data_IF_682706735409
#
_entry.id   IF_682706735409
#
_cell.length_a   1.000
_cell.length_b   1.000
_cell.length_c   1.000
_cell.angle_alpha   90.00
_cell.angle_beta   90.00
_cell.angle_gamma   90.00
#
_symmetry.space_group_name_H-M   'P 1'
#
loop_
_entity.id
_entity.type
_entity.pdbx_description
1 polymer ?
#
# COMPACT_ATOMS: atom_id res chain seq x y z
N UNK A 1 15.32 -10.43 17.56
CA UNK A 1 14.30 -10.47 18.51
C UNK A 1 12.78 -10.61 18.12
N UNK A 2 12.21 -11.17 17.93
CA UNK A 2 10.85 -11.31 16.86
C UNK A 2 10.08 -10.78 17.97
N UNK A 3 9.19 -9.58 17.74
CA UNK A 3 7.88 -8.76 17.98
C UNK A 3 6.80 -9.61 17.71
N UNK A 4 6.26 -10.85 18.10
CA UNK A 4 5.00 -11.37 18.00
C UNK A 4 4.03 -10.31 18.21
N UNK A 5 3.10 -9.28 17.29
CA UNK A 5 2.03 -8.79 17.60
C UNK A 5 0.99 -9.61 17.42
N UNK A 6 -0.30 -9.51 17.58
CA UNK A 6 -1.10 -10.35 17.56
C UNK A 6 -2.07 -9.89 16.92
N UNK A 7 -2.17 -9.17 15.47
CA UNK A 7 -3.02 -8.92 14.94
C UNK A 7 -2.10 -9.23 13.46
N UNK A 8 -1.12 -9.68 13.21
CA UNK A 8 -0.60 -10.26 12.20
C UNK A 8 -1.76 -11.63 11.66
N UNK A 9 -2.68 -10.94 10.22
CA UNK A 9 -2.95 -12.18 9.60
C UNK A 9 -1.78 -13.25 10.28
N UNK A 10 -2.16 -14.86 10.54
CA UNK A 10 -1.05 -15.60 10.60
C UNK A 10 -0.98 -16.18 8.97
N UNK A 11 0.11 -14.97 8.55
CA UNK A 11 1.04 -15.12 7.03
C UNK A 11 2.02 -15.79 7.86
N UNK A 12 2.56 -17.49 6.99
CA UNK A 12 4.10 -17.76 7.45
C UNK A 12 5.12 -16.53 6.60
N UNK A 13 4.72 -15.68 5.60
CA UNK A 13 5.18 -15.16 4.69
C UNK A 13 6.02 -14.32 5.36
N UNK A 14 7.47 -14.51 5.16
CA UNK A 14 8.47 -13.63 6.00
C UNK A 14 9.58 -13.83 5.02
N UNK A 15 9.85 -13.11 3.88
CA UNK A 15 10.63 -12.91 3.21
C UNK A 15 12.15 -12.27 3.84
N UNK A 16 13.90 -13.12 3.36
CA UNK A 16 14.75 -12.05 4.43
C UNK A 16 15.44 -11.66 2.96
N UNK A 17 15.40 -11.82 1.80
CA UNK A 17 16.10 -11.19 1.10
C UNK A 17 15.39 -11.09 -0.64
N UNK A 18 15.89 -10.37 -1.64
CA UNK A 18 15.71 -10.47 -2.85
C UNK A 18 16.60 -11.12 -3.33
N UNK A 19 16.11 -12.51 -4.31
CA UNK A 19 16.52 -13.30 -5.02
C UNK A 19 16.76 -13.05 -6.84
N UNK A 20 15.93 -12.01 -7.23
CA UNK A 20 15.58 -11.77 -8.50
C UNK A 20 15.12 -10.34 -8.41
N UNK A 21 15.77 -9.42 -9.28
CA UNK A 21 14.42 -8.20 -9.56
C UNK A 21 14.09 -8.67 -11.12
N UNK A 22 12.53 -8.77 -11.31
CA UNK A 22 11.63 -8.51 -12.18
C UNK A 22 11.06 -7.41 -13.19
N UNK A 23 11.10 -6.64 -12.81
CA UNK A 23 10.20 -5.81 -13.23
C UNK A 23 9.50 -4.09 -12.21
N UNK A 24 9.27 -3.30 -12.96
CA UNK A 24 9.21 -1.97 -11.89
C UNK A 24 7.72 -1.75 -12.50
N UNK A 25 7.12 -0.76 -11.45
CA UNK A 25 5.50 -0.43 -11.32
C UNK A 25 6.20 1.19 -11.63
N UNK A 26 5.46 1.89 -12.50
CA UNK A 26 5.16 2.99 -13.54
C UNK A 26 4.53 4.09 -12.32
N UNK A 27 5.09 4.35 -11.15
CA UNK A 27 4.12 4.84 -9.79
C UNK A 27 5.46 5.82 -9.58
N UNK A 28 4.87 7.12 -8.69
CA UNK A 28 5.32 7.92 -8.27
C UNK A 28 6.56 7.04 -7.04
N UNK A 29 6.04 6.34 -5.89
CA UNK A 29 6.95 5.45 -5.04
C UNK A 29 8.42 4.77 -5.60
N UNK A 30 8.36 4.46 -6.80
CA UNK A 30 9.54 3.74 -7.08
C UNK A 30 9.22 2.03 -6.94
N UNK A 31 7.65 2.12 -6.52
CA UNK A 31 7.51 0.42 -6.69
C UNK A 31 8.38 -0.84 -7.71
N UNK A 32 8.86 -1.61 -7.23
CA UNK A 32 9.80 -2.97 -8.12
C UNK A 32 8.61 -4.23 -7.90
N UNK A 33 8.86 -5.23 -8.55
CA UNK A 33 8.22 -6.34 -9.14
C UNK A 33 9.70 -7.58 -8.85
N UNK A 34 9.62 -8.29 -7.79
CA UNK A 34 10.76 -8.89 -7.48
C UNK A 34 10.22 -9.84 -7.06
N UNK A 35 11.51 -11.13 -6.98
CA UNK A 35 11.17 -12.75 -6.14
C UNK A 35 12.29 -12.49 -5.09
N UNK A 36 11.41 -12.98 -4.42
CA UNK A 36 12.30 -13.02 -2.65
C UNK A 36 12.52 -14.80 -2.44
N UNK A 37 12.87 -15.07 -1.25
CA UNK A 37 13.13 -16.61 -1.07
C UNK A 37 11.73 -16.60 -0.17
N UNK A 38 10.81 -15.91 -0.50
CA UNK A 38 9.16 -16.31 0.05
C UNK A 38 8.19 -16.06 -1.09
N UNK A 39 9.11 -16.13 -2.37
CA UNK A 39 7.79 -16.13 -3.89
C UNK A 39 7.89 -14.40 -4.24
N UNK A 40 6.98 -14.36 -5.43
CA UNK A 40 6.83 -12.84 -5.73
C UNK A 40 6.45 -12.01 -4.99
N UNK A 41 6.83 -10.54 -4.75
CA UNK A 41 6.63 -9.37 -4.17
C UNK A 41 6.89 -8.48 -4.99
N UNK A 42 5.89 -7.85 -4.17
CA UNK A 42 6.24 -5.84 -4.21
C UNK A 42 6.98 -5.09 -3.27
N UNK A 43 8.56 -4.69 -3.99
CA UNK A 43 9.00 -3.77 -2.79
C UNK A 43 9.52 -2.57 -3.30
N UNK A 44 9.06 -1.47 -2.28
CA UNK A 44 9.51 0.11 -1.77
C UNK A 44 11.75 0.05 -1.08
N UNK A 45 11.77 0.36 -1.72
CA UNK A 45 12.80 0.51 -1.26
C UNK A 45 14.06 2.12 -1.01
N UNK A 46 14.50 2.35 -0.31
CA UNK A 46 15.43 3.64 0.35
C UNK A 46 15.90 3.75 -1.46
N UNK A 47 16.29 4.94 -1.30
CA UNK A 47 16.28 5.96 -2.82
C UNK A 47 15.21 5.84 -3.76
N UNK A 48 14.00 5.64 -3.74
CA UNK A 48 12.77 5.64 -4.20
C UNK A 48 12.50 7.09 -3.92
N UNK A 49 11.65 7.95 -5.37
CA UNK A 49 11.67 8.93 -5.61
C UNK A 49 10.78 10.03 -4.67
N UNK A 50 9.91 9.36 -4.23
CA UNK A 50 9.43 10.08 -2.89
C UNK A 50 9.71 9.85 -1.61
N UNK A 51 10.86 9.52 -1.53
CA UNK A 51 11.86 9.20 0.22
C UNK A 51 11.46 8.47 0.51
N UNK A 52 12.65 8.64 1.76
CA UNK A 52 12.20 7.40 2.62
C UNK A 52 10.92 7.27 3.57
N UNK A 53 10.45 8.54 3.79
CA UNK A 53 9.06 8.74 4.62
C UNK A 53 7.93 8.19 4.04
N UNK A 54 8.02 8.17 2.58
CA UNK A 54 7.14 7.02 1.96
C UNK A 54 6.75 5.91 2.42
N UNK A 55 7.70 5.31 2.51
CA UNK A 55 8.09 3.75 3.29
C UNK A 55 7.55 3.80 4.63
N UNK A 56 7.94 4.69 5.73
CA UNK A 56 7.14 4.31 6.88
C UNK A 56 5.93 4.80 6.74
N UNK A 57 5.15 5.75 6.15
CA UNK A 57 3.53 6.21 5.51
C UNK A 57 3.24 4.55 5.25
N UNK A 58 3.74 3.93 3.86
CA UNK A 58 3.34 2.33 3.70
C UNK A 58 2.99 1.54 4.91
N UNK A 59 4.36 1.36 5.83
CA UNK A 59 4.58 0.77 7.23
C UNK A 59 3.46 0.87 7.72
N UNK A 60 3.05 2.22 8.10
CA UNK A 60 2.54 2.72 9.38
C UNK A 60 0.73 2.65 8.89
N UNK A 61 0.52 2.83 7.17
CA UNK A 61 -0.97 2.62 7.12
C UNK A 61 -1.21 1.43 6.64
N UNK A 62 -0.58 0.27 6.40
CA UNK A 62 -0.67 -0.80 6.14
C UNK A 62 -0.91 -1.69 7.60
N UNK A 63 -0.04 -1.17 8.29
CA UNK A 63 -0.12 -2.03 9.95
C UNK A 63 -1.44 -1.29 10.76
N UNK A 64 -1.86 -0.16 10.69
CA UNK A 64 -2.83 0.26 11.14
C UNK A 64 -4.25 -0.23 9.94
N UNK A 65 -4.52 -0.35 8.96
CA UNK A 65 -5.00 -1.19 8.59
C UNK A 65 -5.52 -2.19 9.05
N UNK A 66 -4.50 -3.36 8.77
CA UNK A 66 -4.37 -4.86 9.77
C UNK A 66 -5.03 -4.75 10.90
N UNK A 67 -4.75 -3.53 11.82
CA UNK A 67 -5.09 -3.72 13.04
C UNK A 67 -6.71 -3.71 13.22
N UNK A 68 -7.39 -2.41 12.30
CA UNK A 68 -8.89 -2.60 12.01
C UNK A 68 -9.42 -3.88 11.64
N UNK A 69 -8.51 -4.81 11.21
CA UNK A 69 -8.87 -6.16 10.54
C UNK A 69 -9.44 -5.92 8.70
N UNK A 70 -8.64 -4.96 8.33
CA UNK A 70 -9.18 -4.83 6.73
C UNK A 70 -8.11 -5.53 6.26
N UNK A 71 -8.73 -6.29 5.44
CA UNK A 71 -7.60 -6.95 4.18
C UNK A 71 -6.53 -6.46 3.83
N UNK A 72 -5.63 -6.34 3.73
CA UNK A 72 -3.70 -5.93 3.39
C UNK A 72 -3.05 -7.37 2.66
N UNK A 73 -2.00 -6.48 1.67
CA UNK A 73 -1.32 -7.35 1.63
C UNK A 73 -0.53 -8.45 2.73
N UNK A 74 0.00 -9.66 3.09
CA UNK A 74 0.82 -9.67 4.03
C UNK A 74 2.50 -8.87 3.49
N UNK A 75 2.88 -8.26 4.72
CA UNK A 75 4.16 -7.20 4.31
C UNK A 75 5.03 -8.11 5.61
N UNK A 76 6.56 -7.49 4.93
CA UNK A 76 7.71 -7.65 5.65
C UNK A 76 8.67 -6.23 5.66
N UNK A 77 9.39 -6.16 6.12
CA UNK A 77 10.54 -5.17 6.18
C UNK A 77 11.94 -6.31 6.08
N UNK A 78 13.18 -5.83 5.06
CA UNK A 78 13.79 -7.03 4.89
C UNK A 78 15.43 -5.42 4.60
N UNK A 79 16.32 -6.21 4.28
CA UNK A 79 17.27 -5.63 3.84
C UNK A 79 18.07 -5.45 3.00
N UNK A 80 17.96 -4.52 1.83
CA UNK A 80 18.25 -4.28 -0.01
C UNK A 80 19.75 -3.87 0.68
N UNK A 81 20.59 -4.50 -0.10
CA UNK A 81 22.20 -4.90 -0.10
C UNK A 81 22.57 -4.41 -1.51
N UNK A 82 23.63 -3.98 -1.68
CA UNK A 82 24.62 -3.09 -2.68
C UNK A 82 24.39 -4.11 -4.05
N UNK A 83 24.34 -5.40 -3.76
CA UNK A 83 24.74 -6.49 -4.57
C UNK A 83 23.30 -6.65 -5.69
N UNK A 84 22.36 -6.27 -5.37
CA UNK A 84 20.77 -6.79 -5.87
C UNK A 84 20.36 -5.74 -7.21
N UNK A 85 21.55 -5.03 -7.81
CA UNK A 85 20.89 -4.03 -9.08
C UNK A 85 19.31 -3.70 -9.01
N UNK A 86 18.83 -2.92 -8.12
CA UNK A 86 16.83 -3.14 -8.43
C UNK A 86 16.60 -1.23 -9.22
N UNK A 87 16.49 -1.03 -10.24
CA UNK A 87 16.70 0.04 -11.04
C UNK A 87 15.15 0.53 -11.18
N UNK A 88 14.62 1.54 -10.37
CA UNK A 88 13.31 2.07 -10.84
C UNK A 88 12.72 2.35 -12.19
N UNK A 89 11.62 2.68 -12.20
CA UNK A 89 11.36 3.25 -13.57
C UNK A 89 12.12 4.25 -14.04
N UNK A 90 11.57 5.67 -13.44
CA UNK A 90 11.98 6.92 -14.09
C UNK A 90 13.12 7.21 -13.69
N UNK A 91 14.25 7.23 -12.62
CA UNK A 91 15.14 7.15 -12.92
C UNK A 91 16.07 6.13 -11.72
N UNK A 92 17.60 6.03 -11.18
CA UNK A 92 18.26 6.07 -9.62
C UNK A 92 17.69 4.39 -9.98
N UNK A 93 18.24 4.17 -8.85
CA UNK A 93 18.04 2.31 -7.85
C UNK A 93 17.70 2.69 -7.03
N UNK A 94 17.38 1.16 -6.13
CA UNK A 94 17.31 1.42 -4.87
C UNK A 94 18.83 1.36 -4.08
N UNK A 95 18.78 2.30 -3.14
CA UNK A 95 20.11 2.07 -1.98
C UNK A 95 20.06 0.95 -1.10
N UNK A 96 20.92 0.74 -0.66
CA UNK A 96 21.07 -0.03 0.41
C UNK A 96 20.25 -0.07 1.58
N UNK A 97 19.69 -0.49 2.72
CA UNK A 97 19.31 -0.16 4.01
C UNK A 97 17.72 -0.80 3.44
N UNK A 98 16.61 -0.50 4.38
CA UNK A 98 15.22 -1.31 4.80
C UNK A 98 14.50 -0.99 3.72
N UNK A 99 13.94 -1.59 3.31
CA UNK A 99 12.96 -1.37 2.68
C UNK A 99 11.66 -2.55 3.07
N UNK A 100 10.38 -1.85 1.83
CA UNK A 100 9.09 -2.53 2.45
C UNK A 100 8.57 -3.61 1.26
N UNK A 101 8.16 -4.78 1.92
CA UNK A 101 8.30 -5.61 0.92
C UNK A 101 6.61 -6.30 1.60
N UNK A 102 5.71 -6.53 0.26
CA UNK A 102 4.30 -6.81 0.33
C UNK A 102 4.31 -8.36 -0.42
N UNK A 103 3.41 -9.03 0.17
CA UNK A 103 3.40 -10.45 -0.91
C UNK A 103 2.70 -10.08 -2.06
N UNK A 104 3.11 -10.37 -3.28
CA UNK A 104 2.91 -10.43 -4.78
C UNK A 104 1.44 -11.64 -4.78
N UNK A 105 0.51 -11.16 -5.63
CA UNK A 105 -0.60 -11.67 -5.32
C UNK A 105 -1.25 -11.63 -6.71
N UNK A 106 -2.06 -12.71 -7.45
CA UNK A 106 -2.48 -12.61 -8.67
C UNK A 106 -3.60 -11.57 -8.37
N UNK A 107 -3.90 -10.45 -9.75
CA UNK A 107 -5.07 -9.45 -9.08
C UNK A 107 -4.91 -8.56 -10.55
N UNK A 108 -5.09 -7.10 -9.99
CA UNK A 108 -5.00 -5.71 -10.69
C UNK A 108 -5.77 -4.79 -9.76
N UNK A 109 -4.81 -3.77 -10.21
CA UNK A 109 -5.48 -2.41 -9.63
C UNK A 109 -6.60 -1.94 -10.67
N UNK A 110 -7.70 -1.11 -9.53
CA UNK A 110 -9.24 -1.17 -10.58
C UNK A 110 -9.38 -0.63 -11.62
N UNK A 111 -8.74 0.26 -11.97
CA UNK A 111 -8.27 0.66 -13.24
C UNK A 111 -10.06 1.49 -13.95
N UNK A 112 -10.71 2.24 -12.61
CA UNK A 112 -11.88 2.88 -12.74
C UNK A 112 -13.39 1.77 -13.36
N UNK A 113 -13.15 0.44 -13.55
CA UNK A 113 -13.94 -0.30 -14.21
C UNK A 113 -15.46 -0.74 -12.82
N UNK A 114 -16.56 0.21 -13.37
CA UNK A 114 -17.26 -0.18 -12.53
C UNK A 114 -17.64 -1.57 -11.73
N UNK A 115 -17.76 -2.45 -13.25
CA UNK A 115 -17.94 -4.14 -13.29
C UNK A 115 -16.94 -5.03 -12.17
N UNK A 116 -15.80 -4.17 -12.27
CA UNK A 116 -15.35 -5.09 -10.83
C UNK A 116 -15.63 -4.82 -10.12
N UNK A 117 -16.40 -3.61 -9.55
CA UNK A 117 -17.03 -3.53 -8.14
C UNK A 117 -17.94 -4.27 -7.79
N UNK A 118 -18.75 -4.82 -8.50
CA UNK A 118 -19.87 -6.38 -8.94
C UNK A 118 -19.51 -7.27 -8.26
N UNK A 119 -18.43 -7.85 -8.67
CA UNK A 119 -17.12 -8.80 -8.39
C UNK A 119 -16.87 -9.02 -7.07
N UNK A 120 -16.49 -7.44 -6.37
CA UNK A 120 -16.35 -7.83 -4.62
C UNK A 120 -16.65 -8.40 -3.88
N UNK A 121 -16.33 -9.50 -3.10
CA UNK A 121 -16.84 -10.12 -1.93
C UNK A 121 -16.86 -9.77 -0.61
N UNK A 122 -15.95 -8.54 -0.82
CA UNK A 122 -15.71 -8.43 1.08
C UNK A 122 -15.88 -6.35 1.12
N UNK A 123 -16.87 -6.11 1.03
CA UNK A 123 -18.25 -4.55 0.56
C UNK A 123 -17.23 -4.07 1.71
N UNK A 124 -17.46 -4.76 2.62
CA UNK A 124 -17.41 -3.96 4.21
C UNK A 124 -15.67 -3.11 3.88
N UNK A 125 -14.66 -3.83 3.18
CA UNK A 125 -13.06 -3.26 3.11
C UNK A 125 -13.77 -2.35 2.12
N UNK A 126 -14.28 -1.86 1.60
CA UNK A 126 -15.06 -0.28 0.83
C UNK A 126 -14.93 1.07 1.65
N UNK A 127 -15.71 0.54 2.55
CA UNK A 127 -16.26 1.37 4.06
C UNK A 127 -15.06 1.57 4.92
N UNK A 128 -14.24 0.38 5.25
CA UNK A 128 -13.44 0.53 6.11
C UNK A 128 -12.03 1.28 5.38
N UNK A 129 -11.91 1.34 3.91
CA UNK A 129 -10.94 2.28 3.05
C UNK A 129 -10.74 3.65 3.19
N UNK A 130 -12.39 3.72 3.32
CA UNK A 130 -12.69 5.22 3.20
C UNK A 130 -11.91 5.80 4.57
N UNK A 131 -12.68 5.25 5.83
CA UNK A 131 -12.21 5.33 6.97
C UNK A 131 -10.73 5.33 7.81
N UNK A 132 -9.90 4.45 6.71
CA UNK A 132 -8.82 4.46 7.01
C UNK A 132 -8.02 5.60 6.30
N UNK A 133 -7.91 5.80 5.06
CA UNK A 133 -7.87 7.18 4.25
C UNK A 133 -8.37 8.55 5.03
N UNK A 134 -9.24 8.53 5.38
CA UNK A 134 -9.90 9.44 5.75
C UNK A 134 -8.96 9.78 7.25
N UNK A 135 -9.07 8.66 8.24
CA UNK A 135 -8.03 9.28 9.47
C UNK A 135 -6.35 9.46 8.97
N UNK A 136 -5.85 8.82 8.01
CA UNK A 136 -4.55 8.97 7.59
C UNK A 136 -4.29 10.43 6.63
N UNK A 137 -5.42 10.86 6.34
CA UNK A 137 -5.65 11.72 4.85
C UNK A 137 -4.82 11.65 4.14
N UNK A 138 -5.09 10.66 3.48
CA UNK A 138 -4.48 10.04 2.22
C UNK A 138 -4.77 10.46 0.85
N UNK A 139 -4.02 11.36 0.72
CA UNK A 139 -4.80 12.33 -0.81
C UNK A 139 -4.67 11.98 -1.73
N UNK A 140 -3.71 10.54 -1.94
CA UNK A 140 -3.51 10.16 -3.10
C UNK A 140 -4.55 9.53 -4.16
N UNK A 141 -5.11 8.71 -3.26
CA UNK A 141 -6.37 7.71 -3.40
C UNK A 141 -7.74 8.83 -4.30
N UNK A 142 -8.46 9.13 -3.37
CA UNK A 142 -9.41 10.47 -3.96
C UNK A 142 -9.44 11.44 -3.12
N UNK A 143 -9.06 12.72 -3.59
CA UNK A 143 -9.49 13.88 -3.12
C UNK A 143 -9.99 14.88 -3.57
N UNK A 144 -11.10 15.26 -3.40
CA UNK A 144 -11.85 16.31 -4.19
C UNK A 144 -11.32 18.00 -4.25
N UNK A 145 -10.77 18.84 -2.78
CA UNK A 145 -10.15 19.58 -2.77
C UNK A 145 -9.15 20.01 -3.84
N UNK A 146 -8.70 19.03 -4.33
CA UNK A 146 -7.25 19.15 -5.20
C UNK A 146 -7.84 17.85 -6.72
N UNK A 147 -8.82 17.73 -6.83
CA UNK A 147 -9.81 16.91 -8.14
C UNK A 147 -8.66 15.78 -8.35
N UNK A 148 -7.93 14.94 -7.10
CA UNK A 148 -7.37 14.03 -7.34
C UNK A 148 -7.82 12.96 -7.30
N UNK A 149 -7.62 11.70 -8.55
CA UNK A 149 -8.24 10.95 -8.29
C UNK A 149 -7.23 9.49 -8.59
N UNK A 150 -6.87 8.41 -7.95
CA UNK A 150 -6.03 7.41 -8.60
C UNK A 150 -6.70 6.37 -8.15
N UNK A 151 -7.34 5.73 -9.23
CA UNK A 151 -8.34 4.40 -9.38
C UNK A 151 -6.65 3.22 -8.80
N UNK A 152 -5.58 3.34 -9.47
CA UNK A 152 -4.48 2.40 -9.36
C UNK A 152 -4.25 1.96 -7.85
N UNK A 153 -3.91 2.81 -6.53
CA UNK A 153 -4.26 2.56 -5.60
C UNK A 153 -5.21 1.92 -5.28
N UNK A 154 -6.78 1.48 -5.93
CA UNK A 154 -7.07 0.20 -5.49
C UNK A 154 -7.08 -1.01 -6.12
N UNK A 155 -6.27 -2.16 -5.32
CA UNK A 155 -6.33 -3.05 -6.01
C UNK A 155 -7.33 -4.34 -5.53
N UNK A 156 -7.85 -5.42 -6.65
CA UNK A 156 -8.25 -6.92 -6.16
C UNK A 156 -7.79 -7.61 -6.66
N UNK A 157 -7.34 -8.32 -5.71
CA UNK A 157 -7.05 -9.72 -5.61
C UNK A 157 -7.88 -11.03 -5.93
N UNK A 158 -7.86 -11.82 -6.79
CA UNK A 158 -7.97 -13.31 -7.50
C UNK A 158 -7.96 -13.86 -6.45
N UNK A 159 -7.37 -14.05 -5.17
CA UNK A 159 -7.05 -15.47 -4.15
C UNK A 159 -8.42 -14.84 -2.94
N UNK A 160 -9.58 -14.46 -3.96
CA UNK A 160 -10.90 -14.59 -3.34
C UNK A 160 -11.32 -16.40 -3.12
N UNK A 161 -11.77 -16.57 -2.09
CA UNK A 161 -12.62 -18.18 -1.47
C UNK A 161 -13.58 -18.36 -2.49
N UNK A 162 -14.21 -17.49 -3.27
CA UNK A 162 -15.31 -17.49 -3.96
C UNK A 162 -14.95 -17.61 -5.64
N UNK A 163 -15.30 -18.69 -6.33
CA UNK A 163 -14.65 -18.91 -7.45
C UNK A 163 -15.53 -17.49 -8.57
N UNK A 164 -14.23 -16.44 -9.53
CA UNK A 164 -14.84 -15.21 -9.94
C UNK A 164 -15.21 -14.28 -9.10
N UNK A 165 -15.21 -14.05 -8.04
CA UNK A 165 -15.19 -12.77 -6.95
C UNK A 165 -13.94 -12.02 -7.07
N UNK A 166 -13.69 -11.31 -6.33
CA UNK A 166 -12.55 -10.19 -6.36
C UNK A 166 -12.32 -9.94 -4.45
N UNK A 167 -11.29 -9.87 -4.25
CA UNK A 167 -10.90 -9.15 -2.91
C UNK A 167 -10.59 -8.09 -2.89
N UNK A 168 -10.97 -6.75 -2.46
CA UNK A 168 -10.39 -5.81 -2.07
C UNK A 168 -8.88 -5.80 -0.92
N UNK A 169 -7.32 -5.45 -1.50
CA UNK A 169 -6.70 -5.36 -0.74
C UNK A 169 -6.45 -3.90 -0.59
N UNK A 170 -6.29 -3.64 0.49
CA UNK A 170 -5.54 -2.00 1.24
C UNK A 170 -4.27 -1.63 0.97
N UNK A 171 -3.91 -1.32 0.45
CA UNK A 171 -2.65 -0.52 0.19
C UNK A 171 -1.80 0.66 -0.49
N UNK A 172 -0.98 1.20 -0.60
CA UNK A 172 -0.46 2.10 -0.81
C UNK A 172 -0.56 3.68 -0.09
N UNK A 173 -0.01 3.91 1.32
CA UNK A 173 -0.27 4.96 2.19
C UNK A 173 0.85 5.61 1.74
N UNK A 174 2.01 5.85 0.89
CA UNK A 174 3.15 6.46 0.48
C UNK A 174 2.64 8.01 0.98
N UNK A 175 1.53 8.40 0.24
CA UNK A 175 0.81 9.34 0.65
C UNK A 175 0.20 9.94 1.40
N UNK A 176 -0.09 8.99 2.46
CA UNK A 176 -0.95 9.63 3.44
C UNK A 176 0.11 10.52 4.62
N UNK A 177 -0.95 10.98 5.48
CA UNK A 177 -0.11 12.15 6.72
C UNK A 177 0.97 13.55 5.30
N UNK A 178 0.61 14.41 5.95
CA UNK A 178 1.20 15.67 5.20
C UNK A 178 0.74 15.49 3.71
N UNK A 179 -0.02 15.23 2.81
CA UNK A 179 0.06 15.02 1.73
C UNK A 179 0.88 14.79 0.83
N UNK A 180 1.45 13.61 1.44
CA UNK A 180 2.64 12.55 1.28
C UNK A 180 3.79 13.40 1.66
N UNK A 181 4.29 14.77 2.06
CA UNK A 181 5.46 15.44 2.60
C UNK A 181 5.91 15.13 3.59
N UNK A 182 6.91 15.65 4.30
CA UNK A 182 7.45 14.60 5.15
C UNK A 182 6.88 14.62 6.65
N UNK A 183 7.44 13.58 7.04
CA UNK A 183 6.84 13.51 8.83
C UNK A 183 7.55 14.66 9.70
N UNK A 184 6.69 15.55 10.07
CA UNK A 184 7.94 16.38 10.82
C UNK A 184 6.69 16.23 12.23
N UNK A 185 7.37 17.34 13.11
CA UNK A 185 6.82 17.52 14.64
C UNK A 185 5.33 17.97 14.26
N UNK A 186 5.09 18.84 13.78
CA UNK A 186 4.27 18.98 13.27
C UNK A 186 2.46 18.56 13.04
N UNK A 187 3.30 16.82 12.71
CA UNK A 187 2.21 15.74 13.11
C UNK A 187 2.24 15.09 14.55
N UNK A 188 2.89 15.18 14.97
CA UNK A 188 3.03 14.61 16.34
C UNK A 188 2.00 14.80 17.05
N UNK A 189 0.80 14.97 16.88
CA UNK A 189 -0.31 15.00 17.82
C UNK A 189 -1.99 15.05 16.91
N UNK A 190 -2.58 14.28 17.22
CA UNK A 190 -4.27 14.38 16.75
C UNK A 190 -4.50 15.75 17.32
N UNK A 191 -4.40 16.25 18.12
CA UNK A 191 -4.75 17.55 18.88
C UNK A 191 -4.90 18.76 17.78
N UNK A 192 -3.21 18.70 17.14
CA UNK A 192 -2.96 19.93 16.13
C UNK A 192 -3.66 19.26 14.98
N UNK A 193 -4.08 18.05 14.65
CA UNK A 193 -4.42 18.16 12.91
C UNK A 193 -6.33 17.81 12.75
N UNK A 194 -7.05 18.80 12.57
CA UNK A 194 -8.29 18.99 12.00
C UNK A 194 -8.79 19.01 10.46
N UNK A 195 -9.49 18.03 10.33
CA UNK A 195 -10.17 18.05 8.63
C UNK A 195 -11.12 17.37 8.80
N UNK A 196 -12.38 18.43 8.31
CA UNK A 196 -13.60 18.04 7.76
C UNK A 196 -14.16 17.08 6.23
N UNK A 197 -12.59 17.28 5.58
CA UNK A 197 -12.81 16.68 3.92
C UNK A 197 -13.01 14.72 4.46
N UNK A 198 -13.60 14.45 3.25
CA UNK A 198 -13.65 13.04 3.20
C UNK A 198 -12.27 12.38 2.42
N UNK A 199 -11.66 11.40 2.71
CA UNK A 199 -10.80 11.08 1.92
C UNK A 199 -10.68 9.77 1.07
N UNK A 200 -10.29 8.94 -0.17
CA UNK A 200 -10.47 7.93 -0.07
C UNK A 200 -12.11 7.81 -0.88
N UNK A 201 -12.73 8.37 -0.74
CA UNK A 201 -14.64 8.11 -1.26
C UNK A 201 -14.37 8.35 -2.44
N UNK A 202 -14.25 7.47 -3.23
CA UNK A 202 -14.64 7.33 -5.22
C UNK A 202 -16.44 7.52 -5.09
N UNK A 203 -16.82 8.17 -6.07
CA UNK A 203 -17.91 8.41 -6.22
C UNK A 203 -18.76 7.21 -6.94
N UNK A 204 -18.37 5.87 -7.04
CA UNK A 204 -18.64 5.04 -7.52
C UNK A 204 -18.84 3.58 -6.39
N UNK A 205 -18.49 4.38 -5.00
CA UNK A 205 -17.97 3.79 -3.75
C UNK A 205 -19.76 3.84 -3.14
N UNK A 206 -20.27 5.24 -4.02
CA UNK A 206 -21.78 5.63 -3.18
C UNK A 206 -22.52 4.95 -3.40
N UNK A 207 -23.00 4.04 -4.37
CA UNK A 207 -23.49 3.11 -4.93
C UNK A 207 -23.27 1.56 -4.73
N UNK A 208 -22.54 0.98 -3.70
CA UNK A 208 -22.08 -0.05 -3.15
C UNK A 208 -23.02 0.12 -1.81
#
# INVERSE_FOLDING_TARGET
MSINLPWHSSSNWQPTEVTQFINHVNSGAGTLIVRTDAGLAYLKALGNPDGPHALVKDLLGTHLSAMLGLPTFDYALIEVIDLDELPFFKAGKAEPGPAFVTRGEDGSVWGSDKRLLDKIDNFDAISGLVVVDTWLRNTDRYYLPKNRVNWDNVFFSKESTEDGRLSLRVMDFSHAIQYGGELTKNVSSIADIRDENVFGLFPEFRTR
#
